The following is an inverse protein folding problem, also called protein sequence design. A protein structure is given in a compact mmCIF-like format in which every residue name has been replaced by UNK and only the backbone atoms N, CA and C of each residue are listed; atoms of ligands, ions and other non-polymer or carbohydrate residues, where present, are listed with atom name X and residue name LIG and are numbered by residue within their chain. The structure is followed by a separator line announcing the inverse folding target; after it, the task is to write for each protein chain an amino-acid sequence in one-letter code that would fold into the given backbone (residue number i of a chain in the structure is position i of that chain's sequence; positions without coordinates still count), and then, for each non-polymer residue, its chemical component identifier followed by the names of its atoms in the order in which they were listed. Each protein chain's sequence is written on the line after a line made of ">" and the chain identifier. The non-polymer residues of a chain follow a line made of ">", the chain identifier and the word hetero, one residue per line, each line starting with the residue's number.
data_IF_589416224532
#
_entry.id   IF_589416224532
#
_cell.length_a   1.000
_cell.length_b   1.000
_cell.length_c   1.000
_cell.angle_alpha   90.00
_cell.angle_beta   90.00
_cell.angle_gamma   90.00
#
_symmetry.space_group_name_H-M   'P 1'
#
loop_
_entity.id
_entity.type
_entity.pdbx_description
1 polymer ?
#
# COMPACT_ATOMS: atom_id res chain seq x y z
N UNK A 1 26.88 3.71 22.36
CA UNK A 1 26.78 4.56 21.09
C UNK A 1 26.09 3.57 20.12
N UNK A 2 24.87 3.31 19.87
CA UNK A 2 24.38 2.61 18.97
C UNK A 2 24.49 2.60 17.44
N UNK A 3 24.85 1.97 16.81
CA UNK A 3 25.07 1.58 15.23
C UNK A 3 24.43 1.22 14.47
N UNK A 4 22.95 2.09 13.74
CA UNK A 4 22.06 1.39 12.91
C UNK A 4 22.63 1.19 11.89
N UNK A 5 22.66 -0.21 12.16
CA UNK A 5 22.92 -1.00 10.75
C UNK A 5 22.32 -0.87 9.28
N UNK A 6 22.85 -0.16 8.77
CA UNK A 6 22.06 0.49 7.46
C UNK A 6 23.26 -0.53 6.08
N UNK A 7 22.81 -1.89 6.19
CA UNK A 7 23.54 -2.65 5.04
C UNK A 7 22.39 -4.34 4.40
N UNK A 8 22.24 -3.53 3.28
CA UNK A 8 22.01 -4.77 2.42
C UNK A 8 22.09 -4.07 1.34
N UNK A 9 23.34 -3.61 0.27
CA UNK A 9 23.37 -3.64 -1.11
C UNK A 9 24.26 -5.05 -1.43
N UNK A 10 22.75 -5.26 -2.09
CA UNK A 10 23.04 -6.92 -3.32
C UNK A 10 23.57 -6.23 -4.58
N UNK A 11 24.42 -5.83 -4.74
CA UNK A 11 24.70 -5.51 -6.30
C UNK A 11 24.76 -7.03 -7.20
N UNK A 12 23.54 -7.01 -8.23
CA UNK A 12 23.33 -8.03 -9.14
C UNK A 12 23.58 -7.02 -10.28
N UNK A 13 24.34 -8.07 -11.26
CA UNK A 13 25.15 -7.75 -12.35
C UNK A 13 23.71 -7.80 -13.30
N UNK A 14 24.29 -6.67 -14.37
CA UNK A 14 23.24 -6.81 -15.83
C UNK A 14 22.02 -7.27 -15.72
N UNK A 15 20.92 -6.78 -15.71
CA UNK A 15 19.69 -6.50 -16.52
C UNK A 15 18.88 -5.44 -16.60
N UNK A 16 18.43 -4.99 -17.69
CA UNK A 16 17.33 -4.08 -17.64
C UNK A 16 16.46 -3.89 -16.91
N UNK A 17 16.19 -4.65 -15.38
CA UNK A 17 15.18 -4.52 -14.44
C UNK A 17 14.18 -3.57 -14.42
N UNK A 18 14.10 -2.71 -15.37
CA UNK A 18 12.69 -2.23 -14.94
C UNK A 18 12.07 -2.21 -13.79
N UNK A 19 11.84 -1.52 -12.76
CA UNK A 19 11.10 -2.09 -11.52
C UNK A 19 10.19 -2.54 -11.90
N UNK A 20 10.29 -3.78 -10.98
CA UNK A 20 9.16 -4.61 -10.61
C UNK A 20 8.08 -3.41 -10.53
N UNK A 21 6.84 -3.41 -11.39
CA UNK A 21 6.00 -2.82 -10.74
C UNK A 21 5.38 -3.31 -9.54
N UNK A 22 5.34 -2.56 -8.29
CA UNK A 22 5.27 -3.11 -6.90
C UNK A 22 3.87 -3.91 -6.75
N UNK A 23 3.80 -5.17 -6.91
CA UNK A 23 1.95 -5.79 -7.03
C UNK A 23 1.33 -5.34 -5.65
N UNK A 24 1.65 -4.68 -4.92
CA UNK A 24 1.61 -3.86 -3.85
C UNK A 24 2.11 -3.07 -3.53
N UNK A 25 1.08 -1.56 -2.95
CA UNK A 25 1.47 -0.58 -2.13
C UNK A 25 0.74 -0.46 -0.63
N UNK A 26 1.63 0.16 0.34
CA UNK A 26 1.39 0.62 1.62
C UNK A 26 1.34 2.15 2.08
N UNK A 27 0.50 2.36 2.48
CA UNK A 27 0.64 4.27 3.14
C UNK A 27 -0.33 3.89 4.55
N UNK A 28 -0.22 5.42 5.44
CA UNK A 28 -1.44 5.48 6.25
C UNK A 28 -2.69 6.30 5.94
N UNK A 29 -3.23 5.53 6.08
CA UNK A 29 -4.90 6.52 6.39
C UNK A 29 -4.91 7.66 6.82
N UNK A 30 -5.17 9.11 5.93
CA UNK A 30 -5.30 10.15 6.59
C UNK A 30 -6.78 10.24 6.41
N UNK A 31 -7.72 10.44 5.46
CA UNK A 31 -8.78 10.83 5.75
C UNK A 31 -9.73 9.61 4.32
N UNK A 32 -10.99 9.18 4.98
CA UNK A 32 -12.07 8.51 4.04
C UNK A 32 -13.19 8.94 3.55
N UNK A 33 -13.65 8.83 2.34
CA UNK A 33 -14.89 9.12 2.32
C UNK A 33 -16.15 8.27 2.13
N UNK A 34 -16.95 7.65 3.37
CA UNK A 34 -17.42 6.52 2.66
C UNK A 34 -18.16 6.48 1.82
N UNK A 35 -18.84 7.81 1.30
CA UNK A 35 -19.90 7.74 0.13
C UNK A 35 -19.36 7.64 -1.20
N UNK A 36 -18.17 8.26 -1.61
CA UNK A 36 -17.62 8.27 -2.67
C UNK A 36 -16.27 7.45 -2.93
N UNK A 37 -16.03 6.45 -1.90
CA UNK A 37 -15.10 5.32 -1.66
C UNK A 37 -13.77 6.26 -1.82
N UNK A 38 -13.42 7.67 -1.55
CA UNK A 38 -12.09 8.41 -1.82
C UNK A 38 -11.58 8.32 -0.40
N UNK A 39 -10.03 7.91 -1.10
CA UNK A 39 -9.12 8.03 0.32
C UNK A 39 -7.53 8.45 0.14
N UNK A 40 -7.58 9.30 1.37
CA UNK A 40 -6.14 10.26 1.51
C UNK A 40 -5.40 9.24 2.23
N UNK A 41 -4.04 9.36 1.46
CA UNK A 41 -3.03 8.88 2.32
C UNK A 41 -2.16 10.24 2.87
N UNK A 42 -0.82 9.42 3.54
CA UNK A 42 -0.20 10.32 4.48
C UNK A 42 0.84 11.00 3.37
N UNK A 43 1.16 10.91 2.11
CA UNK A 43 1.99 11.15 1.16
C UNK A 43 0.73 12.58 0.54
N UNK A 44 -0.66 12.54 0.93
CA UNK A 44 -1.34 13.07 -0.38
C UNK A 44 -1.94 12.46 -1.15
N UNK A 45 -1.37 11.27 -1.97
CA UNK A 45 -1.91 10.77 -2.66
C UNK A 45 -3.35 10.30 -2.56
N UNK A 46 -4.19 10.32 -3.34
CA UNK A 46 -5.43 10.24 -3.64
C UNK A 46 -6.24 8.90 -4.59
N UNK A 47 -6.76 7.87 -3.30
CA UNK A 47 -7.07 6.61 -4.44
C UNK A 47 -8.76 6.80 -4.46
N UNK A 48 -8.87 6.06 -5.53
CA UNK A 48 -10.55 6.05 -5.48
C UNK A 48 -10.53 4.43 -5.29
N UNK A 49 -11.51 3.66 -4.66
CA UNK A 49 -11.50 2.62 -4.65
C UNK A 49 -13.22 1.83 -4.38
N UNK A 50 -13.29 0.76 -5.00
CA UNK A 50 -15.00 0.10 -4.84
C UNK A 50 -15.05 -0.02 -3.14
N UNK A 51 -16.04 0.03 -2.63
CA UNK A 51 -15.67 -0.38 -1.00
C UNK A 51 -15.86 -1.77 -1.23
N UNK A 52 -16.45 -2.73 -1.88
CA UNK A 52 -16.71 -4.17 -1.74
C UNK A 52 -15.11 -4.98 -1.69
N UNK A 53 -14.00 -4.63 -2.34
CA UNK A 53 -12.98 -4.76 -2.33
C UNK A 53 -11.85 -4.49 -0.97
N UNK A 54 -12.50 -3.28 0.31
CA UNK A 54 -12.19 -3.39 1.13
C UNK A 54 -12.08 -4.14 2.24
N UNK A 55 -11.08 -4.74 2.77
CA UNK A 55 -11.23 -5.91 3.87
C UNK A 55 -11.02 -5.08 5.27
N UNK A 56 -11.50 -4.56 6.24
CA UNK A 56 -11.46 -4.35 7.36
C UNK A 56 -11.93 -3.03 8.03
N UNK A 57 -11.57 -2.20 8.81
CA UNK A 57 -12.23 -1.03 9.41
C UNK A 57 -11.26 0.28 8.64
N UNK A 58 -12.13 0.90 7.99
CA UNK A 58 -11.62 2.17 7.83
C UNK A 58 -11.58 3.31 9.57
N UNK A 59 -10.53 3.46 9.70
CA UNK A 59 -9.75 4.46 10.55
C UNK A 59 -8.80 5.18 10.37
N UNK A 60 -8.46 6.10 10.73
CA UNK A 60 -7.72 7.48 10.45
C UNK A 60 -6.16 7.16 11.33
N UNK A 61 -5.28 6.65 10.84
CA UNK A 61 -3.93 6.54 10.97
C UNK A 61 -3.93 4.82 10.89
N UNK A 62 -5.00 4.36 10.23
CA UNK A 62 -4.88 2.90 10.11
C UNK A 62 -3.68 2.48 8.48
N UNK A 63 -2.85 1.31 8.46
CA UNK A 63 -2.06 1.25 7.17
C UNK A 63 -2.53 0.87 6.25
N UNK A 64 -3.22 1.09 4.93
CA UNK A 64 -3.60 0.64 4.06
C UNK A 64 -2.76 -0.10 2.71
N UNK A 65 -2.78 -1.24 3.14
CA UNK A 65 -2.05 -1.95 1.84
C UNK A 65 -3.38 -1.80 0.66
N UNK A 66 -2.75 -1.77 -0.72
CA UNK A 66 -3.19 -1.74 -2.16
C UNK A 66 -3.04 -2.84 -2.96
N UNK A 67 -3.21 -4.20 -3.01
CA UNK A 67 -3.05 -4.97 -3.82
C UNK A 67 -3.57 -4.84 -5.35
N UNK A 68 -2.66 -4.71 -6.44
CA UNK A 68 -2.60 -4.73 -7.99
C UNK A 68 -2.73 -5.80 -8.59
N UNK A 69 -3.38 -6.72 -9.38
CA UNK A 69 -3.87 -7.52 -10.00
C UNK A 69 -3.17 -7.25 -11.88
N UNK A 70 -2.87 -5.94 -11.89
CA UNK A 70 -2.60 -5.79 -13.34
C UNK A 70 -2.88 -4.56 -13.80
N UNK A 71 -2.56 -3.91 -15.07
CA UNK A 71 -2.98 -3.12 -15.57
C UNK A 71 -4.01 -3.27 -16.84
N UNK A 72 -5.10 -2.58 -16.98
CA UNK A 72 -6.14 -2.18 -17.87
C UNK A 72 -6.52 -1.15 -18.47
N UNK A 73 -6.36 -0.80 -19.83
CA UNK A 73 -5.81 -0.12 -20.69
C UNK A 73 -5.32 1.35 -19.73
N UNK A 74 -3.94 1.20 -19.29
CA UNK A 74 -3.32 1.96 -18.90
C UNK A 74 -3.43 2.62 -17.47
N UNK A 75 -4.92 1.50 -16.79
CA UNK A 75 -5.02 2.14 -15.33
C UNK A 75 -4.67 1.07 -14.73
N UNK A 76 -4.09 1.30 -13.39
CA UNK A 76 -3.72 -0.35 -12.35
C UNK A 76 -5.30 -0.56 -11.73
N UNK A 77 -5.34 -1.87 -12.18
CA UNK A 77 -5.98 -2.71 -11.03
C UNK A 77 -6.03 -3.05 -9.70
N UNK A 78 -6.92 -2.74 -9.18
CA UNK A 78 -7.26 -2.52 -8.07
C UNK A 78 -7.93 -3.99 -7.80
N UNK A 79 -7.48 -5.12 -7.09
CA UNK A 79 -8.25 -6.49 -6.23
C UNK A 79 -8.41 -6.25 -5.55
N UNK A 80 -7.97 -6.04 -4.06
CA UNK A 80 -8.06 -6.01 -2.46
C UNK A 80 -7.30 -4.50 -1.86
N UNK A 81 -7.96 -4.39 -1.01
CA UNK A 81 -7.24 -3.28 -0.38
C UNK A 81 -8.02 -3.86 1.14
N UNK A 82 -6.52 -4.36 2.07
CA UNK A 82 -6.26 -4.31 3.74
C UNK A 82 -6.21 -3.27 3.78
N UNK A 83 -6.72 -3.14 5.06
CA UNK A 83 -6.47 -2.00 6.05
C UNK A 83 -6.50 -2.88 8.13
N UNK A 84 -5.25 -2.51 7.93
CA UNK A 84 -4.48 -2.80 9.41
C UNK A 84 -4.66 -1.44 10.40
N UNK A 85 -5.62 -1.90 11.24
CA UNK A 85 -5.74 -0.90 12.38
C UNK A 85 -4.37 -0.02 13.41
N UNK A 86 -4.20 1.05 13.18
CA UNK A 86 -3.25 1.74 14.14
C UNK A 86 -2.95 0.99 15.47
N UNK A 87 -2.09 0.90 15.69
CA UNK A 87 -1.21 -0.02 16.98
C UNK A 87 -1.74 -1.64 16.53
N UNK A 88 -2.00 -1.94 15.66
CA UNK A 88 -2.12 -3.55 15.73
C UNK A 88 -0.79 -4.24 15.72
N UNK A 89 -0.38 -5.14 16.26
CA UNK A 89 0.88 -5.80 16.02
C UNK A 89 1.25 -6.38 14.65
N UNK A 90 1.70 -6.42 13.81
CA UNK A 90 2.19 -6.69 12.47
C UNK A 90 1.81 -8.70 12.75
N UNK A 91 1.00 -8.78 11.98
CA UNK A 91 0.33 -10.22 12.30
C UNK A 91 1.64 -11.34 12.19
N UNK A 92 1.73 -12.05 13.41
CA UNK A 92 2.93 -13.01 13.70
C UNK A 92 2.54 -14.30 12.71
N UNK A 93 3.25 -14.19 11.31
CA UNK A 93 3.66 -15.36 10.85
C UNK A 93 4.58 -16.73 11.42
#
# INVERSE_FOLDING_TARGET
>A
MNLRACACAVLLLAGLSAPAAADQFSAKLTAFNPTTGLMILNDRTTLGVDKKIIEGTMEVGATVTVHFVGTENGFERIDKVVITPPGSAPAAK
#
